data_IF_501942656722
#
_entry.id   IF_501942656722
#
_cell.length_a   1.000
_cell.length_b   1.000
_cell.length_c   1.000
_cell.angle_alpha   90.00
_cell.angle_beta   90.00
_cell.angle_gamma   90.00
#
_symmetry.space_group_name_H-M   'P 1'
#
loop_
_entity.id
_entity.type
_entity.pdbx_description
1 polymer ?
#
# COMPACT_ATOMS: atom_id res chain seq x y z
N UNK A 1 19.39 -1.80 -15.02
CA UNK A 1 17.59 -2.30 -14.54
C UNK A 1 17.19 -0.81 -14.83
N UNK A 2 16.29 -0.64 -15.69
CA UNK A 2 15.70 0.33 -16.45
C UNK A 2 14.68 1.03 -15.13
N UNK A 3 14.22 2.08 -14.78
CA UNK A 3 13.64 2.79 -13.39
C UNK A 3 12.33 2.31 -13.50
N UNK A 4 11.70 1.52 -14.32
CA UNK A 4 10.31 1.20 -14.85
C UNK A 4 9.41 -0.19 -13.85
N UNK A 5 10.29 -0.93 -13.19
CA UNK A 5 9.62 -1.92 -12.31
C UNK A 5 9.84 -2.03 -11.08
N UNK A 6 9.90 -0.85 -10.36
CA UNK A 6 9.81 -0.99 -8.70
C UNK A 6 8.57 -1.20 -7.99
N UNK A 7 8.40 -2.08 -7.73
CA UNK A 7 7.34 -2.53 -6.68
C UNK A 7 6.68 -1.53 -6.14
N UNK A 8 5.26 -1.36 -6.08
CA UNK A 8 4.90 -0.50 -5.48
C UNK A 8 3.99 -0.96 -4.54
N UNK A 9 4.15 -0.23 -2.88
CA UNK A 9 4.02 -0.27 -1.45
C UNK A 9 3.02 0.90 -1.06
N UNK A 10 1.48 0.16 -1.00
CA UNK A 10 0.87 1.03 -0.38
C UNK A 10 0.73 0.95 0.78
N UNK A 11 0.84 2.13 1.64
CA UNK A 11 0.79 2.52 3.03
C UNK A 11 -0.87 3.14 3.56
N UNK A 12 -1.45 2.07 3.76
CA UNK A 12 -2.47 2.20 4.08
C UNK A 12 -3.17 3.07 5.64
N UNK A 13 -1.98 3.27 6.68
CA UNK A 13 -2.31 3.81 7.76
C UNK A 13 -0.84 4.91 7.90
N UNK A 14 -0.64 5.54 8.98
CA UNK A 14 0.24 6.08 8.99
C UNK A 14 1.34 5.49 9.60
N UNK A 15 2.30 5.53 9.25
CA UNK A 15 3.42 4.81 9.68
C UNK A 15 4.88 5.64 9.70
N UNK A 16 5.69 5.73 10.93
CA UNK A 16 6.95 6.30 11.55
C UNK A 16 7.99 6.30 10.23
N UNK A 17 8.41 7.86 10.00
CA UNK A 17 9.26 8.18 8.66
C UNK A 17 10.49 6.70 8.98
N UNK A 18 10.82 6.41 9.85
CA UNK A 18 11.83 5.74 10.10
C UNK A 18 11.90 3.93 9.46
N UNK A 19 10.05 3.69 9.18
CA UNK A 19 9.72 2.59 8.99
C UNK A 19 9.95 2.77 7.18
N UNK A 20 9.37 3.77 6.72
CA UNK A 20 9.47 3.77 5.34
C UNK A 20 10.46 3.91 5.19
N UNK A 21 11.83 4.61 5.97
CA UNK A 21 13.38 4.74 5.50
C UNK A 21 13.98 3.18 5.63
N UNK A 22 13.71 2.57 6.18
CA UNK A 22 13.74 1.15 6.23
C UNK A 22 13.22 -0.06 5.10
N UNK A 23 12.26 0.77 4.40
CA UNK A 23 11.87 0.17 2.99
C UNK A 23 12.95 0.17 1.95
N UNK A 24 13.38 1.23 2.03
CA UNK A 24 14.35 1.68 1.57
C UNK A 24 14.23 2.40 -0.10
N UNK A 25 15.03 2.33 -0.95
CA UNK A 25 14.68 3.09 -2.54
C UNK A 25 14.23 2.08 -3.73
N UNK A 26 14.31 0.89 -3.10
CA UNK A 26 13.88 -0.22 -4.16
C UNK A 26 12.14 -0.21 -4.02
N UNK A 27 11.79 0.53 -3.25
CA UNK A 27 9.95 0.63 -3.56
C UNK A 27 9.84 1.65 -4.13
N UNK A 28 8.72 1.75 -4.40
CA UNK A 28 7.78 2.92 -4.60
C UNK A 28 6.48 3.18 -3.51
N UNK A 29 6.85 3.98 -2.41
CA UNK A 29 6.10 3.93 -1.61
C UNK A 29 4.58 4.90 -1.64
N UNK A 30 3.38 4.38 -1.92
CA UNK A 30 2.21 5.42 -1.90
C UNK A 30 1.18 5.48 -0.46
N UNK A 31 0.58 6.32 -0.39
CA UNK A 31 -0.40 6.70 0.90
C UNK A 31 -1.85 6.88 0.06
N UNK A 32 -2.49 5.94 0.88
CA UNK A 32 -4.11 5.78 0.98
C UNK A 32 -5.10 6.09 2.09
N UNK A 33 -5.71 6.64 2.58
CA UNK A 33 -6.65 6.11 3.87
C UNK A 33 -7.34 4.65 3.87
N UNK A 34 -6.83 4.01 4.66
CA UNK A 34 -7.14 2.71 4.62
C UNK A 34 -7.86 2.40 4.80
N UNK A 35 -8.92 3.54 6.27
CA UNK A 35 -10.28 3.76 6.70
C UNK A 35 -11.53 4.00 5.66
N UNK A 36 -10.90 4.65 4.50
CA UNK A 36 -12.06 4.99 3.58
C UNK A 36 -12.33 3.86 2.59
N UNK A 37 -12.70 3.16 2.22
CA UNK A 37 -13.23 1.56 1.38
C UNK A 37 -13.11 2.69 -0.06
N UNK A 38 -13.29 3.47 0.28
CA UNK A 38 -13.81 4.26 -1.40
C UNK A 38 -12.25 4.75 -2.06
N UNK A 39 -11.51 4.99 -1.11
CA UNK A 39 -10.19 4.91 -1.39
C UNK A 39 -9.20 3.72 -1.32
N UNK A 40 -9.76 2.79 -0.57
CA UNK A 40 -8.64 1.74 -0.24
C UNK A 40 -8.71 0.91 -1.73
N UNK A 41 -10.05 0.60 -2.26
CA UNK A 41 -9.74 -0.56 -3.14
C UNK A 41 -9.56 -0.58 -4.32
N UNK A 42 -9.32 1.21 -4.96
CA UNK A 42 -8.71 1.46 -5.97
C UNK A 42 -7.36 1.25 -5.98
N UNK A 43 -7.45 1.85 -4.81
CA UNK A 43 -5.45 2.32 -4.24
C UNK A 43 -4.84 0.41 -4.49
N UNK A 44 -5.65 -0.29 -3.87
CA UNK A 44 -5.05 -1.79 -4.09
C UNK A 44 -5.00 -2.66 -5.78
N UNK A 45 -5.81 -2.02 -6.25
CA UNK A 45 -5.81 -2.79 -7.88
C UNK A 45 -4.23 -1.91 -8.12
N UNK A 46 -3.42 -1.25 -8.20
CA UNK A 46 -2.71 -0.54 -8.64
C UNK A 46 -0.91 -0.49 -7.84
N UNK A 47 -1.20 -1.48 -7.10
CA UNK A 47 -0.11 -1.77 -6.12
C UNK A 47 0.57 -3.15 -6.07
N UNK A 48 1.79 -4.11 -5.40
CA UNK A 48 2.61 -4.84 -5.48
C UNK A 48 2.11 -5.61 -3.98
N UNK A 49 1.85 -4.58 -2.84
CA UNK A 49 1.90 -5.28 -1.96
C UNK A 49 1.39 -3.45 -1.39
N UNK A 50 0.48 -4.11 0.17
CA UNK A 50 -0.27 -3.14 1.03
C UNK A 50 0.40 -3.37 2.17
N UNK A 51 0.96 -2.32 3.41
CA UNK A 51 1.06 -2.28 4.53
C UNK A 51 -0.18 -1.09 5.09
N UNK A 52 -0.73 -2.58 6.31
CA UNK A 52 -1.76 -2.00 7.18
C UNK A 52 -1.57 -1.86 8.62
N UNK A 53 -2.26 -1.08 9.21
CA UNK A 53 -2.31 -1.75 11.00
C UNK A 53 -3.98 -1.50 11.38
N UNK A 54 -3.59 -1.33 12.72
CA UNK A 54 -5.09 -1.61 13.59
C UNK A 54 -6.80 -1.01 12.89
N UNK A 55 -6.46 -0.31 12.05
CA UNK A 55 -7.34 0.87 11.16
C UNK A 55 -7.68 0.23 10.54
N UNK A 56 -7.12 -0.43 9.32
CA UNK A 56 -7.68 -1.21 8.40
C UNK A 56 -7.63 -2.28 8.07
N UNK A 57 -8.84 -2.65 7.36
CA UNK A 57 -9.62 -4.35 7.39
C UNK A 57 -9.58 -4.80 5.74
N UNK A 58 -8.34 -5.90 5.92
CA UNK A 58 -8.21 -6.58 4.73
C UNK A 58 -9.16 -7.88 5.03
N UNK A 59 -10.56 -7.51 3.80
CA UNK A 59 -11.92 -8.75 4.37
C UNK A 59 -11.40 -9.05 2.39
N UNK A 60 -12.25 -10.50 2.36
CA UNK A 60 -12.56 -11.07 1.04
C UNK A 60 -12.45 -9.94 0.11
N UNK A 61 -13.52 -8.27 0.30
CA UNK A 61 -13.41 -7.32 -1.13
C UNK A 61 -12.26 -6.95 -1.53
N UNK A 62 -11.54 -6.43 -0.37
CA UNK A 62 -9.86 -5.59 -0.43
C UNK A 62 -9.09 -6.98 -1.06
N UNK A 63 -8.73 -8.12 -0.58
CA UNK A 63 -8.08 -9.62 -1.60
C UNK A 63 -8.73 -9.38 -3.06
N UNK A 64 -10.05 -8.92 -3.33
CA UNK A 64 -10.56 -9.31 -4.76
C UNK A 64 -10.36 -7.80 -5.84
N UNK A 65 -9.56 -7.36 -5.20
CA UNK A 65 -9.47 -5.90 -5.40
C UNK A 65 -8.39 -5.47 -5.69
N UNK A 66 -7.22 -6.88 -5.18
CA UNK A 66 -5.91 -6.67 -5.20
C UNK A 66 -5.91 -7.55 -6.26
N UNK A 67 -4.97 -7.61 -7.59
CA UNK A 67 -4.97 -8.93 -9.02
C UNK A 67 -3.80 -9.77 -8.74
#
# INVERSE_FOLDING_TARGET
MSAQDKPVVLIAEELSPATVDALGPDFEIRHCDGADRAQLLPALAEVDAVLIRSATKIDAEAVTAAP
#
